data_IF_594607947614
#
_entry.id   IF_594607947614
#
_cell.length_a   1.000
_cell.length_b   1.000
_cell.length_c   1.000
_cell.angle_alpha   90.00
_cell.angle_beta   90.00
_cell.angle_gamma   90.00
#
_symmetry.space_group_name_H-M   'P 1'
#
loop_
_entity.id
_entity.type
_entity.pdbx_description
1 polymer ?
#
# COMPACT_ATOMS: atom_id res chain seq x y z
N UNK A 1 23.40 -10.75 2.53
CA UNK A 1 23.24 -11.11 1.15
C UNK A 1 22.28 -10.08 0.95
N UNK A 2 20.87 -10.62 1.65
CA UNK A 2 19.79 -8.91 1.38
C UNK A 2 20.17 -7.71 1.39
N UNK A 3 20.85 -6.89 1.65
CA UNK A 3 20.81 -5.97 1.28
C UNK A 3 21.60 -5.44 -0.25
N UNK A 4 22.69 -6.70 -0.22
CA UNK A 4 23.23 -6.30 -1.66
C UNK A 4 22.33 -6.94 -2.86
N UNK A 5 21.32 -7.50 -2.89
CA UNK A 5 20.85 -8.09 -3.69
C UNK A 5 19.38 -6.83 -3.86
N UNK A 6 19.00 -6.63 -2.67
CA UNK A 6 17.83 -5.30 -2.75
C UNK A 6 18.73 -3.90 -3.50
N UNK A 7 19.91 -3.65 -3.37
CA UNK A 7 20.81 -2.48 -4.04
C UNK A 7 20.78 -2.87 -5.35
N UNK A 8 21.16 -3.82 -5.67
CA UNK A 8 21.11 -4.65 -7.25
C UNK A 8 19.82 -4.44 -8.06
N UNK A 9 18.56 -4.75 -7.17
CA UNK A 9 17.39 -4.90 -7.67
C UNK A 9 16.38 -3.73 -7.82
N UNK A 10 16.40 -3.08 -6.33
CA UNK A 10 16.03 -1.89 -6.84
C UNK A 10 15.84 -1.02 -7.72
N UNK A 11 16.99 -0.74 -8.49
CA UNK A 11 17.12 0.45 -9.26
C UNK A 11 16.44 0.27 -10.53
N UNK A 12 16.93 -1.28 -10.95
CA UNK A 12 15.86 -1.62 -11.87
C UNK A 12 14.79 -1.93 -11.90
N UNK A 13 13.87 -2.61 -10.63
CA UNK A 13 12.56 -2.17 -10.18
C UNK A 13 12.12 -1.32 -10.90
N UNK A 14 12.74 -0.06 -10.03
CA UNK A 14 11.62 1.43 -9.99
C UNK A 14 12.44 1.75 -11.38
N UNK A 15 13.07 1.55 -12.18
CA UNK A 15 13.07 2.14 -13.59
C UNK A 15 12.58 1.64 -14.57
N UNK A 16 11.83 0.16 -14.39
CA UNK A 16 10.93 -1.20 -15.04
C UNK A 16 9.33 0.09 -14.31
N UNK A 17 9.03 0.41 -13.16
CA UNK A 17 8.32 0.53 -12.83
C UNK A 17 7.74 2.23 -13.78
N UNK A 18 8.98 2.83 -13.64
CA UNK A 18 8.58 3.90 -14.41
C UNK A 18 8.38 3.92 -15.59
N UNK A 19 9.09 2.93 -16.46
CA UNK A 19 8.75 2.69 -17.90
C UNK A 19 7.64 2.60 -17.52
N UNK A 20 6.71 1.62 -17.11
CA UNK A 20 5.03 0.83 -17.34
C UNK A 20 4.60 2.41 -17.34
N UNK A 21 4.56 3.15 -16.02
CA UNK A 21 3.80 4.18 -15.47
C UNK A 21 3.60 5.10 -17.27
N UNK A 22 5.08 5.55 -17.73
CA UNK A 22 5.34 6.21 -18.74
C UNK A 22 4.90 5.78 -19.98
N UNK A 23 4.42 4.57 -20.23
CA UNK A 23 3.71 4.13 -20.97
C UNK A 23 2.22 4.17 -21.07
N UNK A 24 1.81 4.73 -20.02
CA UNK A 24 0.22 4.24 -20.29
C UNK A 24 -0.33 6.12 -20.06
N UNK A 25 -0.75 6.28 -21.10
CA UNK A 25 -0.83 7.33 -21.60
C UNK A 25 -2.57 8.18 -21.38
N UNK A 26 -2.99 7.19 -20.84
CA UNK A 26 -4.87 7.32 -20.35
C UNK A 26 -5.08 6.65 -18.89
N UNK A 27 -5.85 6.90 -18.43
CA UNK A 27 -6.38 6.72 -17.13
C UNK A 27 -5.52 6.40 -16.13
N UNK A 28 -5.93 5.97 -15.28
CA UNK A 28 -5.38 5.57 -13.66
C UNK A 28 -4.05 4.41 -13.75
N UNK A 29 -3.59 4.30 -13.21
CA UNK A 29 -1.90 3.50 -12.92
C UNK A 29 -2.27 3.23 -11.45
N UNK A 30 -2.23 1.99 -11.12
CA UNK A 30 -2.24 1.58 -9.83
C UNK A 30 -0.97 0.93 -9.54
N UNK A 31 -0.31 1.39 -8.52
CA UNK A 31 1.26 1.27 -8.34
C UNK A 31 0.86 0.54 -7.08
N UNK A 32 1.50 -0.86 -6.91
CA UNK A 32 0.99 -1.52 -5.40
C UNK A 32 2.62 -1.75 -4.70
N UNK A 33 2.74 -0.44 -3.78
CA UNK A 33 4.29 -0.18 -2.82
C UNK A 33 3.72 -0.88 -1.33
N UNK A 34 4.31 -1.88 -0.99
CA UNK A 34 4.27 -2.30 0.05
C UNK A 34 5.12 -1.55 1.39
N UNK A 35 6.51 -0.74 0.93
CA UNK A 35 7.32 0.09 1.84
C UNK A 35 7.42 1.66 1.40
N UNK A 36 5.56 2.00 0.69
CA UNK A 36 5.63 2.86 0.49
C UNK A 36 6.11 4.14 1.44
N UNK A 37 6.37 3.60 2.55
CA UNK A 37 5.66 4.89 3.88
C UNK A 37 7.08 4.24 4.65
N UNK A 38 7.95 3.57 4.58
CA UNK A 38 9.13 2.86 5.30
C UNK A 38 10.57 3.65 4.30
N UNK A 39 9.79 3.53 3.44
CA UNK A 39 11.12 4.25 2.35
C UNK A 39 11.25 5.50 1.67
N UNK A 40 9.81 6.57 2.20
CA UNK A 40 9.59 7.57 1.70
C UNK A 40 9.51 7.65 0.13
N UNK A 41 8.54 6.70 -0.72
CA UNK A 41 8.91 6.30 -1.94
C UNK A 41 7.37 7.04 -2.61
N UNK A 42 7.19 8.22 -1.91
CA UNK A 42 5.69 8.96 -2.55
C UNK A 42 6.09 10.01 -3.53
N UNK A 43 7.51 10.42 -3.67
CA UNK A 43 7.70 11.21 -4.82
C UNK A 43 7.50 11.12 -6.34
N UNK A 44 7.22 9.34 -6.81
CA UNK A 44 6.83 9.99 -8.42
C UNK A 44 5.36 9.30 -8.60
N UNK A 45 4.49 9.94 -7.75
CA UNK A 45 2.93 9.25 -7.33
C UNK A 45 2.26 10.92 -7.02
N UNK A 46 1.10 10.60 -7.51
CA UNK A 46 0.03 11.51 -7.41
C UNK A 46 -0.78 11.59 -6.16
N UNK A 47 -1.09 10.79 -5.85
CA UNK A 47 -2.03 10.41 -4.77
C UNK A 47 -1.89 9.31 -4.37
N UNK A 48 -1.77 8.68 -2.87
CA UNK A 48 -1.78 7.47 -2.70
C UNK A 48 -2.99 6.97 -2.30
N UNK A 49 -3.26 5.86 -2.00
CA UNK A 49 -4.36 4.77 -1.37
C UNK A 49 -3.76 4.33 -0.25
N UNK A 50 -4.63 4.46 1.14
CA UNK A 50 -4.54 3.72 2.17
C UNK A 50 -5.20 2.74 2.56
N UNK A 51 -5.04 1.02 2.67
CA UNK A 51 -6.42 0.11 2.87
C UNK A 51 -5.64 0.32 4.11
N UNK A 52 -6.53 0.53 5.18
CA UNK A 52 -6.48 0.35 6.48
C UNK A 52 -7.56 -0.43 7.46
N UNK A 53 -6.76 -1.28 8.29
CA UNK A 53 -7.77 -2.04 9.03
C UNK A 53 -7.22 -2.64 10.66
N UNK A 54 -8.49 -2.37 11.22
CA UNK A 54 -7.83 -2.53 12.98
C UNK A 54 -6.70 -3.59 13.07
N UNK A 55 -5.81 -3.22 13.85
CA UNK A 55 -4.57 -4.40 14.28
C UNK A 55 -5.21 -5.74 14.51
N UNK A 56 -6.28 -5.87 15.52
CA UNK A 56 -6.39 -7.11 15.73
C UNK A 56 -6.83 -8.19 14.21
N UNK A 57 -8.07 -7.36 13.09
CA UNK A 57 -7.81 -7.61 12.26
C UNK A 57 -6.51 -8.31 11.19
N UNK A 58 -5.75 -7.37 11.37
CA UNK A 58 -4.43 -8.01 10.91
C UNK A 58 -3.67 -8.75 11.44
N UNK A 59 -3.83 -8.89 12.70
CA UNK A 59 -2.98 -10.34 13.25
C UNK A 59 -4.21 -11.23 12.99
N UNK A 60 -5.48 -11.33 13.28
CA UNK A 60 -5.95 -12.88 13.16
C UNK A 60 -5.94 -13.16 11.02
N UNK A 61 -5.90 -12.13 10.15
CA UNK A 61 -5.68 -12.19 9.25
C UNK A 61 -4.32 -12.99 8.61
N UNK A 62 -3.01 -12.44 9.80
CA UNK A 62 -1.81 -13.22 8.98
C UNK A 62 -1.55 -14.58 9.62
N UNK A 63 -2.21 -14.81 11.11
CA UNK A 63 -1.84 -15.73 11.75
C UNK A 63 -3.00 -16.88 10.86
N UNK A 64 -3.80 -16.90 10.11
CA UNK A 64 -4.43 -17.81 9.44
C UNK A 64 -3.73 -17.93 8.22
N UNK A 65 -3.33 -16.76 7.10
CA UNK A 65 -2.72 -16.92 6.47
C UNK A 65 -1.58 -17.58 6.06
N UNK A 66 -0.88 -17.11 7.46
CA UNK A 66 0.70 -17.77 7.21
C UNK A 66 0.41 -18.81 8.08
N UNK A 67 -0.61 -19.42 8.66
CA UNK A 67 -0.49 -20.47 9.68
C UNK A 67 0.99 -20.02 11.32
N UNK A 68 0.98 -19.09 11.82
CA UNK A 68 1.79 -18.67 12.53
C UNK A 68 0.75 -18.60 13.73
N UNK A 69 1.88 -18.60 15.03
CA UNK A 69 0.78 -17.89 16.44
C UNK A 69 1.28 -16.26 16.60
N UNK A 70 0.35 -15.90 17.59
CA UNK A 70 -0.09 -14.25 17.41
C UNK A 70 1.19 -13.74 17.62
N UNK A 71 2.27 -14.07 18.38
CA UNK A 71 3.68 -13.63 18.98
C UNK A 71 4.35 -13.15 17.69
N UNK A 72 4.40 -14.02 16.73
CA UNK A 72 4.88 -13.99 15.36
C UNK A 72 4.15 -13.16 14.41
N UNK A 73 2.41 -12.94 14.28
CA UNK A 73 2.27 -11.89 13.74
C UNK A 73 2.63 -10.50 14.85
N UNK A 74 2.61 -10.30 15.45
CA UNK A 74 2.47 -9.17 16.70
C UNK A 74 4.24 -8.66 16.13
N UNK A 75 5.22 -9.47 16.13
CA UNK A 75 6.22 -9.16 15.70
C UNK A 75 6.79 -8.59 14.30
N UNK A 76 5.87 -9.82 13.78
CA UNK A 76 5.94 -8.90 11.59
C UNK A 76 5.34 -7.80 11.54
N UNK A 77 4.53 -7.09 12.44
CA UNK A 77 3.03 -5.86 12.23
C UNK A 77 4.42 -5.17 12.99
N UNK A 78 4.75 -5.13 13.42
CA UNK A 78 5.93 -4.17 14.23
C UNK A 78 7.12 -3.97 13.27
N UNK A 79 7.36 -4.83 12.35
CA UNK A 79 8.32 -4.81 11.49
C UNK A 79 8.08 -3.45 10.47
N UNK A 80 7.11 -3.02 10.23
CA UNK A 80 6.34 -2.76 9.13
C UNK A 80 6.20 -1.27 10.12
N UNK A 81 6.03 -0.09 8.76
CA UNK A 81 5.19 1.19 9.61
C UNK A 81 4.19 0.95 10.27
N UNK A 82 4.28 1.92 11.32
CA UNK A 82 2.57 2.13 12.38
C UNK A 82 1.43 2.95 11.45
N UNK A 83 0.32 1.93 12.05
CA UNK A 83 -0.38 3.05 11.86
C UNK A 83 -0.74 4.16 10.96
N UNK A 84 -0.20 5.11 12.49
CA UNK A 84 -0.41 6.59 12.52
C UNK A 84 0.48 7.12 11.38
N UNK A 85 1.88 6.46 11.14
CA UNK A 85 2.52 6.63 9.69
C UNK A 85 2.16 6.24 8.97
N UNK A 86 1.36 5.72 8.50
CA UNK A 86 0.60 5.88 6.86
C UNK A 86 -0.64 6.47 6.60
N UNK A 87 -1.23 7.02 7.90
CA UNK A 87 -2.22 7.73 8.22
C UNK A 87 -1.89 9.43 7.70
N UNK A 88 -0.65 9.51 7.98
CA UNK A 88 0.10 10.55 7.97
C UNK A 88 0.57 11.28 6.73
N UNK A 89 0.52 10.13 5.78
CA UNK A 89 1.19 10.18 4.51
C UNK A 89 0.62 11.31 3.61
N UNK A 90 -0.90 11.80 4.01
CA UNK A 90 -1.86 12.98 3.71
C UNK A 90 -0.61 14.36 3.89
N UNK A 91 0.05 14.15 4.73
CA UNK A 91 1.23 15.68 5.50
C UNK A 91 2.18 15.69 3.73
N UNK A 92 2.03 14.66 3.11
CA UNK A 92 3.48 14.49 1.86
C UNK A 92 3.16 14.10 0.65
N UNK A 93 1.36 13.75 0.91
CA UNK A 93 0.61 12.90 -0.70
C UNK A 93 -0.60 13.39 -0.70
N UNK A 94 -1.72 13.56 -1.31
CA UNK A 94 -2.61 13.65 -1.06
C UNK A 94 -3.12 12.21 -1.54
N UNK A 95 -4.11 11.92 0.19
CA UNK A 95 -4.18 10.61 0.54
C UNK A 95 -5.95 9.77 0.56
N UNK A 96 -5.88 9.12 -0.11
CA UNK A 96 -7.22 7.92 0.03
C UNK A 96 -7.24 7.39 1.14
N UNK A 97 -8.27 7.08 2.32
CA UNK A 97 -7.99 5.91 3.39
C UNK A 97 -9.25 5.36 3.21
N UNK A 98 -9.33 3.59 2.50
CA UNK A 98 -10.44 2.43 2.52
C UNK A 98 -10.20 1.82 3.54
N UNK A 99 -10.98 1.52 4.77
CA UNK A 99 -11.40 0.70 5.66
C UNK A 99 -11.64 -0.43 5.02
N UNK A 100 -10.87 -1.71 5.24
CA UNK A 100 -10.90 -2.94 5.04
C UNK A 100 -11.80 -3.65 6.42
N UNK A 101 -12.30 -3.17 7.18
CA UNK A 101 -12.32 -3.97 8.66
C UNK A 101 -13.53 -5.14 8.26
N UNK A 102 -14.22 -4.78 7.06
CA UNK A 102 -15.83 -5.46 6.87
C UNK A 102 -15.71 -6.96 6.05
N UNK A 103 -16.59 -7.19 5.01
CA UNK A 103 -16.49 -8.06 4.33
C UNK A 103 -16.16 -7.38 3.29
N UNK A 104 -15.85 -8.39 1.83
CA UNK A 104 -15.17 -7.92 0.85
C UNK A 104 -16.23 -7.65 0.02
N UNK A 105 -17.43 -7.55 -0.06
CA UNK A 105 -18.81 -6.90 -0.25
C UNK A 105 -18.75 -5.60 -0.11
N UNK A 106 -18.53 -5.23 1.38
CA UNK A 106 -18.26 -3.92 1.40
C UNK A 106 -17.20 -2.72 1.25
N UNK A 107 -16.31 -3.80 0.95
CA UNK A 107 -14.86 -3.07 0.30
C UNK A 107 -15.37 -2.56 -1.20
N UNK A 108 -16.25 -3.73 -2.08
CA UNK A 108 -16.34 -3.71 -3.62
C UNK A 108 -16.82 -2.01 -4.21
N UNK A 109 -17.92 -1.43 -3.23
CA UNK A 109 -18.81 -0.25 -3.05
C UNK A 109 -17.57 0.94 -2.95
N UNK A 110 -16.95 0.70 -1.45
CA UNK A 110 -15.65 1.64 -1.11
C UNK A 110 -14.93 1.80 -2.70
N UNK A 111 -14.24 0.86 -3.03
CA UNK A 111 -13.41 0.65 -4.04
C UNK A 111 -14.17 1.86 -5.60
N UNK A 112 -15.30 1.11 -5.61
CA UNK A 112 -16.22 1.60 -6.49
C UNK A 112 -16.71 3.36 -6.75
N UNK A 113 -16.76 3.74 -5.54
CA UNK A 113 -16.94 5.25 -5.78
C UNK A 113 -15.71 5.84 -4.88
N UNK A 114 -14.04 5.04 -4.76
CA UNK A 114 -12.95 5.92 -4.81
C UNK A 114 -12.87 5.79 -6.38
N UNK A 115 -12.87 4.64 -6.95
CA UNK A 115 -12.71 4.90 -8.75
C UNK A 115 -13.22 5.95 -9.44
N UNK A 116 -14.58 6.39 -9.04
CA UNK A 116 -15.62 7.55 -9.59
C UNK A 116 -15.01 8.51 -9.19
N UNK A 117 -14.43 8.99 -7.93
CA UNK A 117 -13.72 10.61 -7.34
C UNK A 117 -12.49 10.62 -8.20
N UNK A 118 -11.92 9.10 -8.02
CA UNK A 118 -10.04 9.37 -8.97
C UNK A 118 -10.43 9.69 -10.56
N UNK A 119 -11.77 9.04 -11.43
CA UNK A 119 -12.04 9.38 -12.81
C UNK A 119 -12.08 10.78 -12.96
N UNK A 120 -13.37 10.99 -11.97
CA UNK A 120 -13.25 12.73 -11.94
C UNK A 120 -12.16 13.66 -12.02
N UNK A 121 -11.05 13.66 -11.75
CA UNK A 121 -9.82 14.01 -11.09
C UNK A 121 -9.26 13.82 -13.01
N UNK A 122 -9.40 13.12 -13.70
CA UNK A 122 -8.70 13.14 -14.78
C UNK A 122 -8.81 14.11 -15.91
#
# INVERSE_FOLDING_TARGET
NRALIEQVLHPKILQKMKATMDACTQGIVIVVVPLLVEKNLWKPFDRAIVVDCEVDNQINRLMTRENIDQSKAEAMLLAQASREQRLQLNDHLPTDIIGNNAKIVDLEEKVANLYQKLSSLL
#
